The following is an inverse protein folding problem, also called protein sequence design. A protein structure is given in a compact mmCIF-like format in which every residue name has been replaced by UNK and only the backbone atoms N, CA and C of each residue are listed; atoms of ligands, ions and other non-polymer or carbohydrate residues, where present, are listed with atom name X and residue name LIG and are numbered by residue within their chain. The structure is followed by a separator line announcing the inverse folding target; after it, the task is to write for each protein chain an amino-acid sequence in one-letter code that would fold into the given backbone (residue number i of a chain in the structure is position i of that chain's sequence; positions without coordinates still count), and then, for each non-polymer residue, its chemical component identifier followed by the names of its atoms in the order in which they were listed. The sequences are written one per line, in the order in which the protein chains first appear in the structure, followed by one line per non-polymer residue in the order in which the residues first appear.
data_IF_076007269919
#
_entry.id   IF_076007269919
#
_cell.length_a   1.000
_cell.length_b   1.000
_cell.length_c   1.000
_cell.angle_alpha   90.00
_cell.angle_beta   90.00
_cell.angle_gamma   90.00
#
_symmetry.space_group_name_H-M   'P 1'
#
loop_
_entity.id
_entity.type
_entity.pdbx_description
1 polymer ?
#
# COMPACT_ATOMS: atom_id res chain seq x y z
N UNK A 1 -4.76 8.35 -15.76
CA UNK A 1 -5.40 7.22 -14.74
C UNK A 1 -5.16 7.46 -13.21
N UNK A 2 -6.12 7.46 -12.64
CA UNK A 2 -5.67 7.68 -11.00
C UNK A 2 -5.13 6.32 -10.38
N UNK A 3 -4.48 7.32 -9.56
CA UNK A 3 -3.20 6.11 -8.68
C UNK A 3 -3.58 6.09 -7.26
N UNK A 4 -4.03 5.04 -6.33
CA UNK A 4 -4.24 4.66 -5.04
C UNK A 4 -2.52 4.10 -4.53
N UNK A 5 -2.01 4.66 -3.31
CA UNK A 5 -1.13 3.41 -3.19
C UNK A 5 -2.15 3.27 -1.29
N UNK A 6 -1.87 1.91 -0.93
CA UNK A 6 -2.54 1.55 0.24
C UNK A 6 -1.51 1.61 1.19
N UNK A 7 -1.07 1.68 2.36
CA UNK A 7 0.10 1.54 3.03
C UNK A 7 -0.45 0.33 4.45
N UNK A 8 0.26 -0.32 4.61
CA UNK A 8 -0.35 -1.22 5.53
C UNK A 8 -1.47 -2.20 5.29
N UNK A 9 -1.13 -3.20 3.96
CA UNK A 9 -1.83 -3.83 3.90
C UNK A 9 -1.94 -5.64 4.59
N UNK A 10 -2.98 -5.31 5.17
CA UNK A 10 -3.62 -6.94 5.80
C UNK A 10 -5.29 -7.39 4.92
N UNK A 11 -5.27 -8.59 5.05
CA UNK A 11 -6.60 -9.19 5.17
C UNK A 11 -7.72 -9.00 4.68
N UNK A 12 -8.08 -8.24 5.52
CA UNK A 12 -9.24 -7.43 5.99
C UNK A 12 -9.40 -6.03 5.42
N UNK A 13 -9.23 -4.78 5.62
CA UNK A 13 -9.27 -3.49 5.41
C UNK A 13 -8.67 -2.84 4.05
N UNK A 14 -7.71 -3.82 4.12
CA UNK A 14 -6.41 -3.74 3.01
C UNK A 14 -6.82 -4.42 2.00
N UNK A 15 -7.40 -5.50 1.71
CA UNK A 15 -7.75 -5.76 0.97
C UNK A 15 -8.91 -5.21 -0.20
N UNK A 16 -9.71 -5.05 1.10
CA UNK A 16 -10.88 -5.12 0.70
C UNK A 16 -11.08 -3.29 0.11
N UNK A 17 -10.16 -2.64 0.47
CA UNK A 17 -9.85 -1.39 -0.15
C UNK A 17 -9.28 -1.41 -1.34
N UNK A 18 -8.24 -2.04 -1.61
CA UNK A 18 -7.53 -2.46 -2.98
C UNK A 18 -8.33 -3.19 -3.83
N UNK A 19 -9.27 -4.01 -3.53
CA UNK A 19 -10.35 -4.46 -4.41
C UNK A 19 -11.19 -3.34 -4.71
N UNK A 20 -11.71 -2.31 -3.86
CA UNK A 20 -12.54 -1.25 -4.05
C UNK A 20 -11.87 -0.39 -4.87
N UNK A 21 -10.74 0.08 -4.74
CA UNK A 21 -10.27 1.23 -5.77
C UNK A 21 -10.07 0.72 -7.05
N UNK A 22 -9.35 -0.53 -7.05
CA UNK A 22 -9.66 -1.55 -8.72
C UNK A 22 -10.54 -1.45 -8.94
N UNK A 23 -12.25 -1.57 -8.55
CA UNK A 23 -13.22 -2.09 -9.20
C UNK A 23 -13.63 -0.58 -9.80
N UNK A 24 -13.35 0.39 -8.96
CA UNK A 24 -13.44 1.91 -9.50
C UNK A 24 -12.60 2.69 -10.62
N UNK A 25 -11.20 1.39 -10.77
CA UNK A 25 -10.53 2.49 -12.43
C UNK A 25 -8.99 2.46 -11.87
N UNK A 26 -9.07 2.45 -10.48
CA UNK A 26 -7.58 3.00 -10.06
C UNK A 26 -6.84 2.09 -10.56
N UNK A 27 -5.75 2.34 -11.03
CA UNK A 27 -4.18 1.40 -10.16
C UNK A 27 -3.61 2.04 -8.86
N UNK A 28 -3.84 0.63 -8.58
CA UNK A 28 -3.91 0.02 -6.86
C UNK A 28 -2.09 -0.31 -6.91
N UNK A 29 -1.29 0.11 -5.80
CA UNK A 29 -0.28 -0.18 -5.42
C UNK A 29 -0.51 -0.45 -4.02
N UNK A 30 0.30 -1.36 -3.43
CA UNK A 30 -0.07 -1.99 -1.91
C UNK A 30 1.30 -2.36 -1.50
N UNK A 31 1.66 -1.49 -0.36
CA UNK A 31 2.85 -1.26 0.59
C UNK A 31 2.82 -2.23 1.89
N UNK A 32 3.43 -2.94 2.33
CA UNK A 32 3.30 -4.11 3.94
C UNK A 32 4.96 -4.42 4.19
N UNK A 33 4.83 -5.11 5.12
CA UNK A 33 6.11 -5.62 5.53
C UNK A 33 6.44 -7.27 4.71
N UNK A 34 5.14 -7.61 4.59
CA UNK A 34 5.27 -8.86 3.89
C UNK A 34 4.10 -9.31 2.76
N UNK A 35 4.08 -9.66 1.74
CA UNK A 35 3.36 -9.84 0.84
C UNK A 35 2.00 -10.41 0.84
N UNK A 36 0.76 -10.03 1.13
CA UNK A 36 -0.62 -10.10 1.32
C UNK A 36 -1.30 -10.55 0.22
N UNK A 37 -1.11 -10.34 -0.48
CA UNK A 37 -2.07 -10.33 -1.78
C UNK A 37 -1.29 -10.32 -3.13
N UNK A 38 -2.26 -10.91 -4.38
CA UNK A 38 -1.50 -11.49 -5.51
C UNK A 38 -0.95 -10.09 -5.72
N UNK A 39 0.67 -10.25 -6.14
CA UNK A 39 1.34 -9.18 -6.59
C UNK A 39 1.01 -9.03 -8.28
N UNK A 40 0.86 -10.07 -9.04
CA UNK A 40 0.50 -9.79 -10.30
C UNK A 40 -0.66 -9.19 -10.68
N UNK A 41 -1.93 -9.19 -9.41
CA UNK A 41 -3.08 -7.79 -9.83
C UNK A 41 -2.70 -6.70 -9.13
N UNK A 42 -1.69 -6.67 -7.94
CA UNK A 42 -1.65 -5.40 -7.64
C UNK A 42 -0.09 -4.87 -6.84
N UNK A 43 1.15 -4.45 -7.82
CA UNK A 43 1.95 -3.71 -7.30
C UNK A 43 2.39 -4.22 -6.08
N UNK A 44 3.13 -4.86 -5.25
CA UNK A 44 3.84 -4.63 -4.08
C UNK A 44 5.09 -4.42 -3.77
N UNK A 45 4.78 -3.36 -2.75
CA UNK A 45 6.17 -3.12 -2.19
C UNK A 45 6.72 -2.85 -0.71
N UNK A 46 7.72 -3.60 -0.56
CA UNK A 46 7.82 -4.02 1.14
C UNK A 46 8.44 -2.54 1.73
N UNK A 47 7.84 -2.42 2.22
CA UNK A 47 7.75 -1.55 3.68
C UNK A 47 7.38 -1.47 5.06
N UNK A 48 8.41 -0.99 5.55
CA UNK A 48 7.90 -0.52 7.35
C UNK A 48 7.33 0.55 7.57
N UNK A 49 6.02 0.63 7.84
CA UNK A 49 5.52 2.03 8.10
C UNK A 49 6.15 1.99 9.68
N UNK A 50 6.92 1.50 10.40
CA UNK A 50 7.96 2.04 11.56
C UNK A 50 9.02 2.37 11.42
N UNK A 51 9.43 2.89 10.43
CA UNK A 51 10.80 3.08 9.42
C UNK A 51 10.64 4.45 9.09
N UNK A 52 10.29 5.35 9.33
CA UNK A 52 10.67 6.62 8.60
C UNK A 52 11.61 7.01 7.44
N UNK A 53 12.42 6.42 7.29
CA UNK A 53 13.47 6.44 6.59
C UNK A 53 13.24 6.05 5.26
N UNK A 54 12.11 4.99 5.37
CA UNK A 54 11.76 4.42 3.84
C UNK A 54 10.93 5.30 3.37
N UNK A 55 10.19 6.18 3.41
CA UNK A 55 9.03 6.44 3.00
C UNK A 55 9.51 7.58 1.99
N UNK A 56 10.32 8.08 1.55
CA UNK A 56 10.84 8.67 0.70
C UNK A 56 11.44 7.33 -0.62
N UNK A 57 11.75 6.46 -0.57
CA UNK A 57 11.93 5.34 -1.32
C UNK A 57 11.00 4.86 -1.64
N UNK A 58 10.10 4.68 -0.82
CA UNK A 58 8.57 4.00 -1.50
C UNK A 58 7.86 4.72 -1.95
N UNK A 59 7.48 6.07 -2.10
CA UNK A 59 7.56 6.64 -3.23
C UNK A 59 8.12 7.44 -4.09
N UNK A 60 9.15 7.06 -4.48
CA UNK A 60 9.67 7.22 -5.69
C UNK A 60 10.09 6.06 -6.28
N UNK A 61 9.85 4.41 -5.73
CA UNK A 61 9.71 3.47 -6.28
C UNK A 61 8.18 3.56 -7.26
N UNK A 62 6.88 3.87 -6.21
CA UNK A 62 5.76 3.87 -6.72
C UNK A 62 5.54 4.71 -7.35
N UNK A 63 6.27 6.26 -7.93
CA UNK A 63 6.05 6.89 -8.64
C UNK A 63 6.76 6.30 -10.31
N UNK A 64 7.82 5.29 -9.86
CA UNK A 64 8.63 5.16 -10.88
C UNK A 64 7.71 4.12 -11.76
N UNK A 65 6.79 2.62 -11.09
CA UNK A 65 6.32 1.93 -11.23
C UNK A 65 4.64 1.66 -11.60
N UNK A 66 4.20 3.27 -10.87
CA UNK A 66 2.59 3.03 -10.95
C UNK A 66 2.13 4.58 -11.55
N UNK A 67 2.89 5.57 -11.25
CA UNK A 67 3.06 6.62 -11.49
C UNK A 67 2.62 8.01 -9.94
N UNK A 68 2.12 9.05 -10.19
CA UNK A 68 2.29 9.92 -8.94
C UNK A 68 0.57 9.12 -8.11
N UNK A 69 0.69 8.64 -6.84
CA UNK A 69 -0.44 8.44 -6.23
C UNK A 69 -1.35 10.26 -6.22
N UNK A 70 -2.55 9.81 -6.60
CA UNK A 70 -3.61 11.35 -6.19
C UNK A 70 -4.36 10.67 -4.73
N UNK A 71 -3.85 9.41 -4.26
CA UNK A 71 -4.93 8.70 -3.22
C UNK A 71 -3.70 7.81 -2.48
N UNK A 72 -3.30 8.21 -1.03
CA UNK A 72 -2.77 7.27 -0.33
C UNK A 72 -4.19 7.36 1.08
N UNK A 73 -3.56 6.09 1.44
CA UNK A 73 -4.13 5.00 1.80
C UNK A 73 -3.47 4.75 3.33
N UNK A 74 -2.88 5.40 4.85
CA UNK A 74 -2.42 4.78 5.85
C UNK A 74 -3.37 3.54 6.81
N UNK A 75 -2.77 2.30 6.27
CA UNK A 75 -3.74 1.64 7.23
C UNK A 75 -2.62 0.95 8.01
N UNK A 76 -1.47 1.53 8.94
CA UNK A 76 -0.48 0.99 9.10
C UNK A 76 -1.24 1.07 11.11
N UNK A 77 -0.84 -0.38 11.59
CA UNK A 77 -1.45 -0.36 12.60
C UNK A 77 0.15 -1.30 13.62
N UNK A 78 0.61 -0.49 14.98
CA UNK A 78 1.20 -0.41 16.09
C UNK A 78 0.67 -1.62 16.60
N UNK A 79 0.89 -2.93 16.95
CA UNK A 79 0.47 -3.87 18.11
C UNK A 79 1.05 -3.24 19.03
N UNK A 80 0.61 -2.57 19.80
CA UNK A 80 0.95 -2.30 21.36
C UNK A 80 0.59 -3.67 22.37
N UNK A 81 1.19 -3.92 22.86
CA UNK A 81 0.98 -5.04 24.05
C UNK A 81 1.00 -4.09 25.32
N UNK A 82 -0.21 -4.29 25.42
CA UNK A 82 -0.71 -3.88 26.96
C UNK A 82 -0.53 -5.01 27.80
N UNK A 83 0.26 -5.19 28.75
CA UNK A 83 0.79 -5.88 30.09
C UNK A 83 -0.33 -5.55 31.15
#
# INVERSE_FOLDING_TARGET
MSVALIIGVGEAVGRASAEKFAAAGYKVAVASRSQRLDSAKFPFFKFDAAEPTQIVPLFEKVHKVVGVPSVVIYNGMLQVHIT
#
